data_IF_479115568794
#
_entry.id   IF_479115568794
#
_cell.length_a   1.000
_cell.length_b   1.000
_cell.length_c   1.000
_cell.angle_alpha   90.00
_cell.angle_beta   90.00
_cell.angle_gamma   90.00
#
_symmetry.space_group_name_H-M   'P 1'
#
loop_
_entity.id
_entity.type
_entity.pdbx_description
1 polymer ?
#
# COMPACT_ATOMS: atom_id res chain seq x y z
N UNK A 1 -15.86 17.87 11.10
CA UNK A 1 -15.20 16.20 10.95
C UNK A 1 -15.56 15.07 11.71
N UNK A 2 -15.53 14.13 11.43
CA UNK A 2 -15.82 12.55 12.01
C UNK A 2 -14.93 11.68 11.54
N UNK A 3 -14.49 10.43 11.99
CA UNK A 3 -14.03 9.63 11.50
C UNK A 3 -14.09 8.60 11.30
N UNK A 4 -14.25 7.65 10.39
CA UNK A 4 -14.89 6.21 10.16
C UNK A 4 -13.71 5.11 10.12
N UNK A 5 -13.59 3.99 10.41
CA UNK A 5 -12.56 2.67 10.17
C UNK A 5 -12.84 2.72 9.29
N UNK A 6 -11.99 2.48 8.31
CA UNK A 6 -12.02 1.73 6.70
C UNK A 6 -11.22 0.48 6.23
N UNK A 7 -11.16 -0.16 5.31
CA UNK A 7 -10.60 -1.40 5.10
C UNK A 7 -9.55 -0.94 3.97
N UNK A 8 -9.14 0.68 3.88
CA UNK A 8 -7.81 1.39 3.08
C UNK A 8 -6.44 0.77 3.56
N UNK A 9 -5.39 0.70 2.88
CA UNK A 9 -4.34 0.85 2.96
C UNK A 9 -3.32 1.76 1.51
N UNK A 10 -2.75 2.16 2.00
CA UNK A 10 -1.62 3.19 1.42
C UNK A 10 -0.66 2.67 0.57
N UNK A 11 -0.06 2.76 -0.60
CA UNK A 11 0.93 2.01 -0.86
C UNK A 11 2.21 2.63 -1.55
N UNK A 12 3.16 2.37 -1.81
CA UNK A 12 3.98 2.94 -2.88
C UNK A 12 4.21 1.32 -3.91
N UNK A 13 3.89 1.47 -5.12
CA UNK A 13 4.35 0.35 -5.70
C UNK A 13 5.53 0.29 -6.55
N UNK A 14 6.38 -0.85 -6.56
CA UNK A 14 7.59 -0.79 -7.41
C UNK A 14 7.37 -1.88 -8.49
N UNK A 15 7.60 -1.09 -9.66
CA UNK A 15 6.95 -1.77 -10.99
C UNK A 15 8.46 -2.40 -11.32
N UNK A 16 8.42 -3.78 -11.23
CA UNK A 16 9.15 -4.75 -11.65
C UNK A 16 9.82 -5.18 -12.99
N UNK A 17 8.93 -4.62 -13.39
CA UNK A 17 9.58 -4.18 -15.22
C UNK A 17 10.61 -3.41 -15.43
N UNK A 18 10.93 -2.32 -13.73
CA UNK A 18 11.72 -1.65 -14.63
C UNK A 18 12.96 -2.26 -13.31
N UNK A 19 13.89 -2.51 -14.09
CA UNK A 19 15.20 -3.19 -13.61
C UNK A 19 15.91 -3.28 -12.16
N UNK A 20 16.25 -2.03 -11.84
CA UNK A 20 16.24 -1.83 -10.20
C UNK A 20 15.10 -2.52 -9.51
N UNK A 21 14.33 -2.02 -9.37
CA UNK A 21 12.68 -3.21 -8.72
C UNK A 21 12.72 -4.29 -8.93
N UNK A 22 13.33 -5.09 -9.92
CA UNK A 22 13.90 -6.32 -9.76
C UNK A 22 14.32 -7.01 -8.47
N UNK A 23 15.51 -6.64 -7.89
CA UNK A 23 16.26 -6.69 -7.02
C UNK A 23 15.59 -6.60 -5.40
N UNK A 24 14.63 -7.69 -4.71
CA UNK A 24 14.61 -7.42 -3.32
C UNK A 24 15.53 -6.73 -2.83
N UNK A 25 16.80 -6.56 -2.47
CA UNK A 25 17.60 -5.79 -1.55
C UNK A 25 17.40 -4.24 -1.77
N UNK A 26 16.67 -3.44 -3.32
CA UNK A 26 16.57 -2.49 -3.71
C UNK A 26 14.89 -2.22 -3.12
N UNK A 27 14.08 -3.29 -2.95
CA UNK A 27 12.64 -2.87 -2.63
C UNK A 27 12.72 -2.87 -1.22
N UNK A 28 13.45 -3.69 -0.58
CA UNK A 28 13.72 -3.57 1.10
C UNK A 28 14.47 -2.29 1.12
N UNK A 29 15.31 -1.36 0.62
CA UNK A 29 16.18 -0.51 1.05
C UNK A 29 14.96 0.61 0.76
N UNK A 30 14.57 0.55 -0.15
CA UNK A 30 13.07 1.62 -0.65
C UNK A 30 12.09 1.63 0.54
N UNK A 31 12.09 0.78 1.13
CA UNK A 31 10.34 0.46 2.28
C UNK A 31 11.22 0.80 3.33
N UNK A 32 12.79 0.11 3.88
CA UNK A 32 12.88 0.68 4.73
C UNK A 32 13.38 2.68 5.46
N UNK A 33 13.69 3.16 3.94
CA UNK A 33 13.40 5.06 4.01
C UNK A 33 12.59 5.36 4.17
N UNK A 34 11.32 4.73 4.36
CA UNK A 34 10.04 6.00 4.37
C UNK A 34 9.43 5.79 5.87
N UNK A 35 9.38 6.64 6.61
CA UNK A 35 9.11 6.90 7.38
C UNK A 35 7.55 7.48 7.57
N UNK A 36 7.11 6.22 8.05
CA UNK A 36 5.52 6.16 8.13
C UNK A 36 4.77 7.06 8.89
N UNK A 37 5.68 7.34 10.21
CA UNK A 37 5.28 7.87 11.55
C UNK A 37 5.04 9.19 10.59
N UNK A 38 6.32 9.87 10.37
CA UNK A 38 5.73 11.23 10.04
C UNK A 38 4.85 11.47 8.67
N UNK A 39 4.57 10.59 7.16
CA UNK A 39 3.96 10.56 6.57
C UNK A 39 2.33 10.34 7.54
N UNK A 40 2.04 9.91 8.12
CA UNK A 40 1.04 9.87 8.67
C UNK A 40 0.59 11.45 9.57
N UNK A 41 1.46 11.61 10.27
CA UNK A 41 1.73 13.18 10.84
C UNK A 41 1.23 13.98 9.91
N UNK A 42 2.11 14.22 8.37
CA UNK A 42 2.28 15.33 7.39
C UNK A 42 0.75 15.05 6.73
N UNK A 43 0.08 13.77 6.27
CA UNK A 43 -0.56 13.39 5.53
C UNK A 43 -2.19 13.60 6.02
N UNK A 44 -2.22 12.48 7.44
CA UNK A 44 -3.57 12.37 7.98
C UNK A 44 -3.91 13.31 9.26
N UNK A 45 -2.38 14.27 9.28
CA UNK A 45 -2.80 15.06 10.81
C UNK A 45 -3.03 14.34 11.95
N UNK A 46 -1.91 13.22 11.57
CA UNK A 46 -2.21 12.29 12.73
C UNK A 46 -3.10 10.91 13.01
N UNK A 47 -4.14 11.36 12.26
CA UNK A 47 -5.55 10.58 11.99
C UNK A 47 -5.16 9.34 11.32
N UNK A 48 -4.44 8.39 11.37
CA UNK A 48 -4.21 7.12 10.29
C UNK A 48 -2.77 6.00 11.40
N UNK A 49 -3.03 5.45 10.53
CA UNK A 49 -1.92 3.97 11.70
C UNK A 49 -0.80 3.78 10.67
N UNK A 50 0.64 3.58 10.93
CA UNK A 50 1.09 3.30 9.72
C UNK A 50 1.30 1.97 9.44
N UNK A 51 1.12 1.37 8.35
CA UNK A 51 1.48 -0.28 7.82
C UNK A 51 2.19 -0.91 8.15
N UNK A 52 1.58 -2.20 8.69
CA UNK A 52 2.51 -3.25 8.87
C UNK A 52 1.88 -4.33 7.81
N UNK A 53 1.33 -4.51 6.94
CA UNK A 53 1.14 -5.41 6.10
C UNK A 53 0.11 -4.24 4.96
N UNK A 54 -0.16 -5.39 3.91
CA UNK A 54 -1.41 -4.88 2.84
C UNK A 54 -2.30 -4.88 3.11
N UNK A 55 -3.16 -5.76 3.79
CA UNK A 55 -4.62 -6.42 4.86
C UNK A 55 -4.45 -5.25 5.66
N UNK A 56 -5.51 -4.37 6.03
CA UNK A 56 -5.51 -3.74 7.54
C UNK A 56 -6.69 -4.43 8.07
N UNK A 57 -6.28 -3.53 9.60
CA UNK A 57 -6.35 -4.57 10.46
C UNK A 57 -8.72 -4.26 10.83
N UNK A 58 -8.93 -4.34 9.90
CA UNK A 58 -10.41 -4.08 9.87
C UNK A 58 -11.02 -5.31 8.74
N UNK A 59 -9.81 -5.86 8.41
CA UNK A 59 -10.17 -7.17 7.48
C UNK A 59 -9.62 -8.49 7.90
N UNK A 60 -10.42 -9.51 8.02
CA UNK A 60 -10.33 -10.90 8.86
C UNK A 60 -8.98 -11.21 8.61
N UNK A 61 -8.60 -11.99 9.67
CA UNK A 61 -7.12 -12.83 9.20
C UNK A 61 -6.15 -11.72 8.93
N UNK A 62 -6.08 -10.53 9.22
CA UNK A 62 -5.02 -9.48 9.61
C UNK A 62 -3.91 -10.03 10.72
N UNK A 63 -2.71 -10.10 10.13
CA UNK A 63 -1.81 -10.74 10.87
C UNK A 63 -0.95 -9.09 12.02
N UNK A 64 -1.70 -9.16 12.66
CA UNK A 64 -0.82 -8.04 13.67
C UNK A 64 0.73 -8.06 14.83
N UNK A 65 0.93 -9.11 14.18
CA UNK A 65 2.10 -9.74 14.85
C UNK A 65 3.02 -9.23 13.70
N UNK A 66 2.65 -9.24 12.29
CA UNK A 66 3.88 -9.29 10.99
C UNK A 66 4.55 -7.94 11.68
N UNK A 67 5.69 -7.76 11.23
CA UNK A 67 6.46 -6.85 12.15
C UNK A 67 6.64 -6.02 10.98
N UNK A 68 6.45 -6.42 9.62
CA UNK A 68 6.23 -5.29 8.12
C UNK A 68 7.83 -4.60 8.29
N UNK A 69 8.10 -3.80 7.35
CA UNK A 69 8.70 -2.83 7.16
C UNK A 69 9.27 -1.81 8.10
N UNK A 70 9.98 -1.65 9.41
CA UNK A 70 9.64 0.00 9.74
C UNK A 70 10.98 0.68 8.95
N UNK A 71 10.72 1.85 8.99
CA UNK A 71 11.70 2.67 9.08
C UNK A 71 13.42 2.75 10.01
N UNK A 72 14.41 2.65 8.92
CA UNK A 72 15.64 2.19 9.74
C UNK A 72 16.87 2.50 8.60
N UNK A 73 17.23 3.57 8.67
CA UNK A 73 17.98 4.38 7.59
C UNK A 73 19.44 3.44 7.71
N UNK A 74 19.54 2.51 8.99
CA UNK A 74 20.89 2.02 9.05
C UNK A 74 20.91 0.18 7.97
N UNK A 75 19.49 -0.01 8.18
CA UNK A 75 19.05 -1.08 7.10
C UNK A 75 19.22 -0.98 5.89
N UNK A 76 18.45 0.54 5.65
CA UNK A 76 18.00 1.01 3.48
C UNK A 76 19.79 0.52 3.59
N UNK A 77 20.88 1.12 3.95
CA UNK A 77 21.74 1.28 3.50
C UNK A 77 23.05 -0.67 3.21
N UNK A 78 22.14 -0.84 4.36
CA UNK A 78 22.78 -2.43 4.40
C UNK A 78 22.57 -3.45 2.96
N UNK A 79 20.69 -3.33 3.27
CA UNK A 79 20.27 -3.53 1.75
C UNK A 79 20.55 -3.12 0.83
N UNK A 80 20.83 -1.74 0.51
CA UNK A 80 21.34 -0.87 -0.95
C UNK A 80 22.83 -1.55 -1.04
N UNK A 81 23.63 -1.47 -0.27
CA UNK A 81 24.82 -2.44 -0.36
C UNK A 81 24.93 -3.95 -0.50
N UNK A 82 24.06 -4.83 -0.93
CA UNK A 82 23.51 -5.87 -1.15
C UNK A 82 23.24 -6.15 -2.97
N UNK A 83 22.55 -4.64 -2.90
CA UNK A 83 21.65 -4.92 -3.99
C UNK A 83 22.94 -5.07 -5.21
N UNK A 84 21.82 -5.31 -6.75
CA UNK A 84 22.83 -5.08 -7.62
C UNK A 84 22.93 -3.79 -8.45
N UNK A 85 22.06 -2.34 -7.38
CA UNK A 85 23.03 -1.29 -7.72
C UNK A 85 23.76 -0.39 -6.52
N UNK A 86 24.31 -0.76 -5.71
CA UNK A 86 24.71 -0.63 -4.44
C UNK A 86 25.43 0.84 -4.30
N UNK A 87 25.69 1.35 -5.84
CA UNK A 87 25.55 3.05 -5.68
C UNK A 87 24.70 4.03 -5.88
N UNK A 88 23.90 3.63 -5.84
CA UNK A 88 22.22 3.81 -6.14
C UNK A 88 21.83 4.06 -7.53
N UNK A 89 20.29 4.74 -8.10
CA UNK A 89 20.34 4.85 -9.49
C UNK A 89 18.93 6.00 -9.20
N UNK A 90 18.61 6.04 -11.04
CA UNK A 90 17.48 7.35 -11.34
C UNK A 90 16.43 6.20 -11.46
N UNK A 91 15.32 7.00 -10.58
CA UNK A 91 13.73 6.24 -11.21
C UNK A 91 12.88 7.43 -10.95
N UNK A 92 11.80 7.28 -11.95
CA UNK A 92 10.79 7.98 -11.78
C UNK A 92 9.75 8.04 -10.61
N UNK A 93 8.55 8.90 -10.32
CA UNK A 93 7.97 8.69 -9.18
C UNK A 93 6.57 9.40 -9.98
N UNK A 94 5.62 8.67 -10.23
CA UNK A 94 4.23 9.11 -10.79
C UNK A 94 3.40 9.61 -9.96
N UNK A 95 2.48 10.83 -10.09
CA UNK A 95 2.16 11.35 -8.95
C UNK A 95 0.46 12.29 -10.32
N UNK A 96 -0.18 11.98 -9.53
CA UNK A 96 -1.83 12.94 -10.21
C UNK A 96 -0.95 14.57 -9.68
N UNK A 97 -1.15 15.10 -11.22
CA UNK A 97 -1.22 16.82 -10.88
C UNK A 97 -2.25 17.47 -10.20
N UNK A 98 -2.14 18.16 -8.75
CA UNK A 98 -2.74 19.22 -7.55
C UNK A 98 -3.51 17.61 -6.71
N UNK A 99 -3.03 16.39 -6.73
CA UNK A 99 -2.77 15.61 -5.37
C UNK A 99 -1.71 15.89 -4.30
N UNK A 100 -1.94 16.81 -3.39
CA UNK A 100 -0.96 16.76 -2.25
C UNK A 100 -0.64 15.96 -1.84
N UNK A 101 -1.65 14.98 -1.36
CA UNK A 101 -1.00 13.96 -0.80
C UNK A 101 0.10 12.65 -1.63
N UNK A 102 -0.31 12.56 -3.20
CA UNK A 102 0.78 11.93 -3.68
C UNK A 102 1.86 12.85 -3.50
N UNK A 103 2.07 14.36 -3.74
CA UNK A 103 2.79 15.02 -4.15
C UNK A 103 3.86 14.98 -2.47
N UNK A 104 3.48 14.85 -1.77
CA UNK A 104 4.08 14.76 -0.07
C UNK A 104 4.81 13.34 -0.25
N UNK A 105 4.20 12.36 -0.86
CA UNK A 105 5.15 11.33 -0.81
C UNK A 105 6.01 11.21 -1.48
N UNK A 106 5.89 11.35 -2.40
CA UNK A 106 7.08 11.27 -3.50
C UNK A 106 8.14 12.34 -3.45
N UNK A 107 7.76 13.52 -2.61
CA UNK A 107 9.24 14.52 -2.28
C UNK A 107 9.70 13.83 -0.85
N UNK A 108 8.67 13.09 0.01
CA UNK A 108 9.19 12.56 0.77
C UNK A 108 10.53 11.19 0.53
N UNK A 109 10.27 10.53 -0.12
CA UNK A 109 10.49 9.62 -1.04
C UNK A 109 11.86 9.82 -2.00
N UNK A 110 11.73 11.34 -2.92
CA UNK A 110 12.74 11.46 -3.34
C UNK A 110 14.05 12.27 -2.13
N UNK A 111 13.54 13.22 -1.19
CA UNK A 111 14.35 13.25 -0.16
C UNK A 111 15.38 12.12 0.25
N UNK A 112 14.03 11.23 1.26
CA UNK A 112 14.69 10.00 1.59
C UNK A 112 15.97 9.13 0.59
N UNK A 113 15.55 9.25 -0.61
CA UNK A 113 16.54 8.46 -1.42
C UNK A 113 17.83 8.65 -1.80
N UNK A 114 17.93 10.00 -1.31
CA UNK A 114 19.32 11.45 -1.59
C UNK A 114 20.92 10.21 -0.69
N UNK A 115 20.58 9.69 0.11
CA UNK A 115 21.53 9.21 1.40
C UNK A 115 22.16 7.97 0.10
N UNK A 116 21.58 7.06 -0.04
CA UNK A 116 21.73 6.06 -1.21
C UNK A 116 21.59 6.23 -2.55
N UNK A 117 22.06 7.55 -2.85
CA UNK A 117 22.63 7.88 -3.91
C UNK A 117 21.77 7.64 -5.00
N UNK A 118 19.91 7.45 -4.62
CA UNK A 118 18.50 7.06 -5.23
C UNK A 118 18.30 8.55 -5.48
N UNK A 119 18.02 8.66 -7.07
CA UNK A 119 17.64 10.04 -7.98
C UNK A 119 16.26 9.74 -8.17
N UNK A 120 15.08 10.20 -7.30
CA UNK A 120 13.94 10.13 -7.90
C UNK A 120 13.28 11.82 -8.50
N UNK A 121 13.03 11.38 -9.68
CA UNK A 121 12.30 12.50 -10.88
C UNK A 121 10.70 12.19 -10.46
N UNK A 122 10.30 13.63 -10.38
CA UNK A 122 8.65 13.31 -9.90
C UNK A 122 8.18 13.68 -11.12
N UNK A 123 7.18 12.84 -11.93
CA UNK A 123 6.64 12.91 -13.09
C UNK A 123 5.18 13.09 -12.63
N UNK A 124 4.37 14.39 -12.82
CA UNK A 124 3.20 14.71 -12.41
C UNK A 124 2.57 14.43 -14.01
N UNK A 125 1.25 14.12 -13.64
CA UNK A 125 0.02 13.36 -15.17
C UNK A 125 -1.33 14.00 -14.50
N UNK A 126 -2.49 14.49 -15.83
CA UNK A 126 -3.40 14.72 -15.37
C UNK A 126 -3.83 13.05 -15.01
N UNK A 127 -5.08 13.07 -14.29
CA UNK A 127 -5.55 11.98 -13.08
C UNK A 127 -5.91 10.85 -14.65
N UNK A 128 -6.38 10.83 -15.54
CA UNK A 128 -6.59 10.01 -17.02
C UNK A 128 -5.50 9.46 -17.33
N UNK A 129 -4.54 10.23 -17.53
CA UNK A 129 -2.96 9.61 -18.18
C UNK A 129 -2.64 8.78 -17.20
N UNK A 130 -2.54 9.11 -15.65
CA UNK A 130 -1.87 8.32 -14.49
C UNK A 130 -2.94 6.96 -14.16
N UNK A 131 -4.31 7.56 -14.30
CA UNK A 131 -5.16 5.92 -14.10
C UNK A 131 -4.57 5.30 -15.57
N UNK A 132 -4.09 5.48 -16.56
CA UNK A 132 -4.27 4.70 -18.09
C UNK A 132 -2.61 4.26 -17.67
N UNK A 133 -1.48 4.38 -16.80
CA UNK A 133 -0.81 3.63 -16.77
C UNK A 133 -0.46 2.65 -15.51
N UNK A 134 -1.42 3.25 -14.48
CA UNK A 134 -1.48 2.59 -13.38
C UNK A 134 -2.15 1.40 -13.82
N UNK A 135 -3.39 1.34 -15.02
CA UNK A 135 -4.41 0.51 -15.15
C UNK A 135 -3.32 -0.76 -15.92
N UNK A 136 -2.44 -0.10 -16.54
CA UNK A 136 -1.67 -0.86 -17.76
C UNK A 136 -0.29 -1.49 -16.92
N UNK A 137 0.18 -0.88 -15.54
CA UNK A 137 0.97 -1.11 -15.00
C UNK A 137 2.09 -0.47 -15.61
N UNK A 138 1.99 0.43 -16.54
CA UNK A 138 3.19 1.05 -17.46
C UNK A 138 4.25 2.21 -16.65
N UNK A 139 3.60 2.09 -15.53
CA UNK A 139 4.42 3.67 -14.92
C UNK A 139 5.81 3.17 -15.04
N UNK A 140 6.68 4.28 -15.16
CA UNK A 140 7.98 4.38 -15.17
C UNK A 140 8.89 4.07 -13.88
N UNK A 141 9.15 3.22 -12.93
CA UNK A 141 9.46 2.87 -11.71
C UNK A 141 8.69 2.48 -10.86
N UNK A 142 8.02 4.17 -9.80
CA UNK A 142 7.04 3.99 -8.22
C UNK A 142 5.40 4.74 -9.05
N UNK A 143 4.77 4.26 -8.23
CA UNK A 143 3.34 5.07 -7.91
C UNK A 143 2.97 4.65 -6.86
N UNK A 144 2.19 5.93 -6.00
CA UNK A 144 1.14 6.03 -5.31
C UNK A 144 -0.01 5.19 -5.41
N UNK A 145 -0.75 4.53 -5.01
CA UNK A 145 -1.81 3.73 -4.93
C UNK A 145 -2.44 3.92 -3.55
N UNK A 146 -3.82 3.27 -3.43
CA UNK A 146 -4.32 2.38 -2.24
C UNK A 146 -5.02 1.57 -2.80
N UNK A 147 -5.77 1.01 -2.09
CA UNK A 147 -7.05 0.12 -2.05
C UNK A 147 -8.07 -0.10 -0.69
N UNK A 148 -8.88 0.13 -1.35
CA UNK A 148 -9.90 0.21 -0.62
C UNK A 148 -10.84 -1.37 -0.30
N UNK A 149 -11.03 -1.83 0.35
CA UNK A 149 -11.82 -3.46 -0.02
C UNK A 149 -13.20 -3.17 -0.32
N UNK A 150 -13.58 -3.46 -1.23
CA UNK A 150 -15.27 -3.71 -1.62
C UNK A 150 -15.92 -4.80 -0.94
N UNK A 151 -15.51 -6.20 0.05
CA UNK A 151 -15.33 -6.95 0.56
C UNK A 151 -14.77 -7.49 1.63
N UNK A 152 -15.34 -7.34 2.44
CA UNK A 152 -14.60 -7.96 4.04
C UNK A 152 -14.54 -9.61 4.22
N UNK A 153 -13.49 -9.58 2.83
CA UNK A 153 -13.09 -10.77 2.76
C UNK A 153 -11.41 -10.67 2.55
N UNK A 154 -10.51 -11.10 3.21
CA UNK A 154 -8.72 -11.24 2.63
C UNK A 154 -8.72 -11.79 1.32
N UNK A 155 -9.03 -11.93 0.86
CA UNK A 155 -9.34 -12.81 -0.55
C UNK A 155 -9.26 -11.83 -1.82
N UNK A 156 -10.45 -11.11 -1.85
CA UNK A 156 -10.79 -9.83 -2.59
C UNK A 156 -9.23 -9.27 -2.67
N UNK A 157 -8.25 -8.70 -1.65
CA UNK A 157 -7.07 -8.12 -1.80
C UNK A 157 -5.81 -8.73 -2.10
N UNK A 158 -5.96 -10.07 -1.50
CA UNK A 158 -4.95 -11.30 -1.30
C UNK A 158 -4.61 -11.80 -2.81
N UNK A 159 -5.72 -12.39 -3.03
CA UNK A 159 -5.94 -12.96 -4.19
C UNK A 159 -5.01 -12.04 -5.77
N UNK A 160 -5.77 -10.98 -5.93
CA UNK A 160 -5.80 -9.87 -6.80
C UNK A 160 -4.05 -9.18 -6.51
N UNK A 161 -3.47 -9.55 -5.56
CA UNK A 161 -2.10 -8.42 -5.17
C UNK A 161 -1.13 -9.76 -5.67
N UNK A 162 -0.94 -10.73 -5.70
CA UNK A 162 -0.53 -11.98 -5.03
C UNK A 162 -0.54 -13.14 -6.45
N UNK A 163 -1.36 -13.07 -7.04
CA UNK A 163 -1.59 -14.31 -7.91
C UNK A 163 -1.84 -13.86 -9.39
N UNK A 164 -0.79 -13.64 -10.07
CA UNK A 164 -0.52 -13.08 -11.51
C UNK A 164 -2.28 -13.97 -12.73
N UNK A 165 -2.77 -14.76 -12.15
CA UNK A 165 -3.79 -15.27 -12.87
C UNK A 165 -4.78 -14.15 -12.84
N UNK A 166 -5.02 -13.54 -11.67
CA UNK A 166 -6.17 -12.86 -11.78
C UNK A 166 -6.45 -10.99 -12.36
N UNK A 167 -5.42 -11.29 -13.54
CA UNK A 167 -5.37 -9.89 -14.16
C UNK A 167 -4.98 -8.87 -13.77
N UNK A 168 -4.17 -8.83 -12.66
CA UNK A 168 -4.37 -7.37 -11.83
C UNK A 168 -2.81 -6.94 -12.10
N UNK A 169 -2.12 -7.50 -12.94
CA UNK A 169 -0.52 -7.33 -12.95
C UNK A 169 0.39 -7.36 -11.49
N UNK A 170 -0.43 -8.78 -10.43
CA UNK A 170 0.09 -8.97 -9.25
C UNK A 170 0.27 -7.03 -8.67
N UNK A 171 -1.27 -6.89 -8.71
CA UNK A 171 -1.71 -5.49 -8.31
C UNK A 171 -0.66 -4.48 -8.58
N UNK A 172 -0.21 -4.64 -10.07
CA UNK A 172 0.01 -3.45 -10.93
C UNK A 172 1.87 -3.55 -10.77
N UNK A 173 2.39 -4.60 -9.72
CA UNK A 173 4.03 -4.22 -9.51
C UNK A 173 4.43 -5.45 -10.51
N UNK A 174 3.86 -5.82 -10.97
CA UNK A 174 4.20 -7.95 -11.47
C UNK A 174 5.13 -8.51 -10.75
N UNK A 175 4.53 -8.14 -9.76
CA UNK A 175 5.23 -9.24 -8.65
C UNK A 175 4.81 -10.60 -8.75
N UNK A 176 5.59 -11.87 -8.49
CA UNK A 176 5.02 -12.76 -8.42
C UNK A 176 6.22 -13.83 -7.76
N UNK A 177 5.62 -14.38 -6.48
CA UNK A 177 6.34 -15.73 -5.78
C UNK A 177 5.04 -16.74 -5.46
N UNK A 178 6.22 -17.79 -5.85
CA UNK A 178 5.34 -19.06 -6.07
C UNK A 178 5.19 -19.26 -4.65
N UNK A 179 5.74 -19.25 -3.37
CA UNK A 179 5.75 -19.24 -1.87
C UNK A 179 3.84 -18.43 -1.71
N UNK A 180 3.98 -17.47 -1.89
CA UNK A 180 2.66 -16.04 -1.96
C UNK A 180 1.66 -16.61 -2.39
N UNK A 181 1.88 -16.99 -3.84
CA UNK A 181 1.06 -17.73 -4.86
C UNK A 181 0.47 -19.01 -4.01
N UNK A 182 1.34 -19.62 -3.81
CA UNK A 182 0.93 -21.81 -3.21
C UNK A 182 -0.14 -21.33 -2.17
N UNK A 183 0.70 -20.45 -1.55
CA UNK A 183 -0.28 -20.06 -0.16
C UNK A 183 -1.45 -19.28 0.45
N UNK A 184 -1.72 -18.41 -0.92
CA UNK A 184 -3.01 -17.79 -1.22
C UNK A 184 -4.05 -18.89 -1.56
N UNK A 185 -3.51 -19.62 -3.00
CA UNK A 185 -4.41 -20.47 -2.89
C UNK A 185 -5.18 -21.34 -2.61
N UNK A 186 -4.03 -21.79 -1.25
CA UNK A 186 -4.62 -22.53 0.11
C UNK A 186 -5.33 -21.79 0.87
N UNK A 187 -4.97 -20.80 1.15
CA UNK A 187 -6.19 -20.05 1.61
C UNK A 187 -7.29 -19.92 1.66
N UNK A 188 -7.60 -19.81 -0.24
CA UNK A 188 -9.07 -19.09 -0.22
C UNK A 188 -9.56 -20.59 -0.66
N UNK A 189 -9.07 -21.57 -0.42
CA UNK A 189 -10.00 -22.74 -0.11
C UNK A 189 -10.23 -23.63 0.91
N UNK A 190 -9.64 -22.86 2.12
CA UNK A 190 -9.48 -23.40 3.77
C UNK A 190 -10.60 -23.14 4.20
N UNK A 191 -10.89 -23.64 5.14
CA UNK A 191 -12.08 -23.53 5.77
C UNK A 191 -12.49 -23.58 6.96
N UNK A 192 -11.13 -24.39 8.01
CA UNK A 192 -11.11 -24.29 9.22
C UNK A 192 -10.05 -22.59 9.29
N UNK A 193 -10.85 -22.09 10.20
CA UNK A 193 -10.33 -20.41 10.50
C UNK A 193 -8.87 -20.50 11.17
N UNK A 194 -8.63 -21.52 12.18
CA UNK A 194 -7.07 -20.80 12.39
C UNK A 194 -6.10 -21.77 11.66
N UNK A 195 -6.12 -22.41 10.55
CA UNK A 195 -5.48 -22.73 9.31
C UNK A 195 -6.06 -21.90 8.25
N UNK A 196 -6.61 -21.16 8.63
CA UNK A 196 -6.79 -19.97 7.27
C UNK A 196 -5.82 -18.99 7.89
N UNK A 197 -6.11 -18.36 8.60
CA UNK A 197 -5.21 -17.49 9.73
C UNK A 197 -3.75 -17.44 9.24
N UNK A 198 -3.76 -19.18 9.71
CA UNK A 198 -2.21 -19.29 9.39
C UNK A 198 -1.66 -19.09 7.71
N UNK A 199 -2.24 -19.40 6.84
CA UNK A 199 -2.19 -19.05 5.81
C UNK A 199 -2.05 -17.74 5.16
N UNK A 200 -3.32 -16.79 5.75
CA UNK A 200 -2.55 -15.92 5.19
C UNK A 200 -1.89 -14.85 5.82
N UNK A 201 -1.62 -15.31 7.33
CA UNK A 201 -0.31 -14.80 8.03
C UNK A 201 1.18 -14.65 7.38
N UNK A 202 0.84 -15.74 6.78
CA UNK A 202 2.30 -16.88 6.18
C UNK A 202 2.11 -15.44 4.94
N UNK A 203 1.41 -15.10 4.08
CA UNK A 203 1.55 -14.39 2.66
C UNK A 203 1.44 -13.22 2.74
N UNK A 204 1.25 -12.72 4.41
CA UNK A 204 1.39 -11.09 4.33
C UNK A 204 2.83 -11.19 4.78
N UNK A 205 3.31 -12.00 5.71
CA UNK A 205 4.73 -12.25 6.16
C UNK A 205 5.81 -12.22 4.40
N UNK A 206 5.09 -13.02 3.90
CA UNK A 206 6.19 -13.20 2.23
C UNK A 206 6.28 -11.95 2.04
N UNK A 207 5.16 -10.72 1.73
CA UNK A 207 4.86 -10.23 0.86
C UNK A 207 5.47 -9.10 1.83
N UNK A 208 5.71 -8.87 2.61
CA UNK A 208 6.77 -7.90 3.70
C UNK A 208 8.37 -8.28 3.71
N UNK A 209 8.70 -9.44 3.36
CA UNK A 209 9.93 -9.90 3.36
C UNK A 209 10.44 -9.49 1.84
N UNK A 210 9.65 -10.03 0.77
CA UNK A 210 9.72 -9.50 -0.30
C UNK A 210 9.04 -7.80 -0.95
N UNK A 211 8.64 -6.65 -0.14
CA UNK A 211 8.83 -5.54 -0.38
C UNK A 211 8.13 -5.30 -1.53
N UNK A 212 7.15 -5.96 -1.93
CA UNK A 212 7.09 -6.13 -3.45
C UNK A 212 6.02 -4.56 -3.43
N UNK A 213 5.63 -4.30 -2.52
CA UNK A 213 5.26 -2.88 -2.69
C UNK A 213 5.66 -2.50 -1.01
N UNK A 214 5.94 -0.80 -0.97
CA UNK A 214 5.98 -0.28 0.61
C UNK A 214 4.44 0.24 1.11
N UNK A 215 4.24 -0.86 2.05
CA UNK A 215 2.58 -0.28 2.58
C UNK A 215 3.25 0.83 3.77
N UNK A 216 2.71 2.20 3.25
CA UNK A 216 2.45 3.29 4.30
C UNK A 216 1.52 3.56 5.25
N UNK A 217 0.80 3.37 5.25
CA UNK A 217 -0.69 3.86 6.63
C UNK A 217 -2.20 3.03 6.22
N UNK A 218 -2.55 3.06 7.01
CA UNK A 218 -4.10 2.82 7.03
C UNK A 218 -4.84 4.14 7.18
N UNK A 219 -5.65 4.58 6.17
CA UNK A 219 -6.00 6.11 6.83
C UNK A 219 -7.89 5.92 6.41
N UNK A 220 -8.37 6.43 7.71
CA UNK A 220 -9.80 6.11 8.23
C UNK A 220 -10.43 6.94 7.05
N UNK A 221 -11.72 6.90 6.92
CA UNK A 221 -12.59 7.27 6.10
C UNK A 221 -12.98 8.93 6.61
N UNK A 222 -12.57 9.78 6.27
CA UNK A 222 -13.03 11.49 6.95
C UNK A 222 -14.21 12.32 5.92
N UNK A 223 -15.25 12.21 7.06
CA UNK A 223 -16.46 12.93 6.57
C UNK A 223 -16.70 14.37 7.02
N UNK A 224 -17.16 15.10 6.60
CA UNK A 224 -17.52 16.65 7.16
C UNK A 224 -19.02 16.69 6.84
N UNK A 225 -19.90 16.67 7.75
CA UNK A 225 -21.48 17.29 7.54
C UNK A 225 -21.82 17.94 8.48
N UNK A 226 -23.36 18.33 8.24
CA UNK A 226 -23.92 19.30 9.28
C UNK A 226 -24.49 18.69 10.76
N UNK A 227 -24.05 19.39 11.70
CA UNK A 227 -23.90 18.76 13.23
C UNK A 227 -26.11 17.99 13.43
N UNK A 228 -26.58 18.89 12.13
CA UNK A 228 -28.10 18.64 12.26
C UNK A 228 -28.34 17.07 11.46
N UNK A 229 -27.58 16.56 10.98
CA UNK A 229 -27.39 14.85 10.69
C UNK A 229 -27.21 14.24 11.61
N UNK A 230 -28.28 13.67 11.52
CA UNK A 230 -28.08 12.14 12.12
C UNK A 230 -28.56 10.91 11.22
N UNK A 231 -28.13 9.84 12.30
CA UNK A 231 -28.23 8.57 11.52
C UNK A 231 -27.39 7.96 10.10
N UNK A 232 -26.45 8.58 10.54
CA UNK A 232 -25.71 9.17 9.23
C UNK A 232 -24.54 7.71 9.81
N UNK A 233 -24.30 6.83 8.75
CA UNK A 233 -23.23 5.36 8.85
C UNK A 233 -22.34 5.02 7.59
N UNK A 234 -21.59 5.35 8.03
CA UNK A 234 -20.20 4.43 6.74
C UNK A 234 -19.59 3.02 7.75
N UNK A 235 -19.58 2.33 6.79
CA UNK A 235 -18.97 1.20 6.56
C UNK A 235 -17.29 1.32 6.46
N UNK A 236 -16.78 -0.11 6.73
CA UNK A 236 -15.35 0.25 6.38
C UNK A 236 -15.04 0.00 5.14
N UNK A 237 -15.60 -0.95 4.21
CA UNK A 237 -15.69 -0.83 3.01
C UNK A 237 -15.59 0.69 1.93
N UNK A 238 -15.65 1.72 2.90
CA UNK A 238 -16.31 2.90 2.12
C UNK A 238 -18.10 3.06 2.00
N UNK A 239 -19.02 2.33 1.43
CA UNK A 239 -20.44 2.71 1.54
C UNK A 239 -20.77 3.17 2.83
N UNK A 240 -21.71 4.03 2.62
CA UNK A 240 -22.92 4.84 3.43
C UNK A 240 -24.25 4.03 3.25
N UNK A 241 -24.40 4.29 4.55
CA UNK A 241 -25.87 3.86 4.83
C UNK A 241 -26.91 5.35 5.26
N UNK A 242 -28.10 5.16 4.41
CA UNK A 242 -28.43 6.83 4.34
C UNK A 242 -30.12 6.62 4.71
N UNK A 243 -30.70 4.82 4.93
CA UNK A 243 -32.02 4.65 5.15
C UNK A 243 -32.58 5.25 6.83
N UNK A 244 -32.08 5.53 7.55
CA UNK A 244 -31.66 6.19 8.85
C UNK A 244 -31.47 7.68 8.99
N UNK A 245 -30.78 8.07 7.84
CA UNK A 245 -30.71 9.44 7.98
C UNK A 245 -31.44 10.40 7.91
N UNK A 246 -31.16 11.45 9.07
CA UNK A 246 -32.60 12.56 8.95
C UNK A 246 -31.69 13.58 9.40
N UNK A 247 -32.65 15.64 8.45
CA UNK A 247 -32.13 16.40 9.27
C UNK A 247 -32.82 16.93 10.29
N UNK A 248 -31.99 17.30 11.79
CA UNK A 248 -32.75 18.13 12.50
C UNK A 248 -33.15 19.14 12.33
N UNK A 249 -34.16 20.13 12.91
CA UNK A 249 -34.83 21.80 12.67
C UNK A 249 -33.54 22.52 13.14
#
# INVERSE_FOLDING_TARGET
>A
MKLFPSTRTDYVLFNEHFKPFQDVHVRRAMSYLIDRKALVKAILFGNGTPANSFLPPQVPYYDAESPGIQYNLAKAKEEMAKSSVPKGFTTTFEAVAGSLDQATIAQVIQAAGKPLGIKVNILKKDANAWNADWNAASYPGMNNSYWTMDIADPDELVSFSIDPSQGAHSFQTFYSSPAAIAATKAATHEFDPKKRQALYSKVQRIAAEDAFMAFLFYSPFRYAYTQKLHGFQVYPTGNYHLEDAWLSK
#
